data_IF_977349591267
#
_entry.id   IF_977349591267
#
_cell.length_a   1.000
_cell.length_b   1.000
_cell.length_c   1.000
_cell.angle_alpha   90.00
_cell.angle_beta   90.00
_cell.angle_gamma   90.00
#
_symmetry.space_group_name_H-M   'P 1'
#
loop_
_entity.id
_entity.type
_entity.pdbx_description
1 polymer ?
#
# COMPACT_ATOMS: atom_id res chain seq x y z
N UNK A 1 6.24 -4.45 -90.09
CA UNK A 1 6.83 -6.01 -89.05
C UNK A 1 6.67 -5.76 -87.60
N UNK A 2 5.88 -5.86 -86.47
CA UNK A 2 5.53 -7.31 -86.34
C UNK A 2 7.03 -7.98 -85.15
N UNK A 3 6.94 -8.01 -84.31
CA UNK A 3 5.83 -8.04 -82.94
C UNK A 3 6.47 -8.21 -81.83
N UNK A 4 5.38 -8.77 -81.00
CA UNK A 4 5.47 -8.87 -79.19
C UNK A 4 6.01 -9.75 -78.72
N UNK A 5 6.66 -9.88 -77.52
CA UNK A 5 6.91 -11.06 -76.96
C UNK A 5 7.23 -10.72 -75.49
N UNK A 6 5.96 -11.57 -74.75
CA UNK A 6 6.03 -11.16 -72.73
C UNK A 6 6.98 -11.88 -72.62
N UNK A 7 7.13 -11.72 -70.87
CA UNK A 7 7.79 -12.52 -70.36
C UNK A 7 7.08 -12.41 -68.86
N UNK A 8 7.00 -13.46 -68.03
CA UNK A 8 6.66 -13.68 -67.36
C UNK A 8 7.79 -13.77 -66.02
N UNK A 9 7.11 -13.59 -64.81
CA UNK A 9 7.68 -13.54 -63.03
C UNK A 9 7.34 -14.89 -63.06
N UNK A 10 8.81 -15.80 -62.72
CA UNK A 10 9.21 -16.90 -62.47
C UNK A 10 9.79 -16.75 -61.02
N UNK A 11 9.39 -17.44 -59.82
CA UNK A 11 9.92 -17.24 -58.03
C UNK A 11 10.83 -18.36 -58.16
N UNK A 12 11.71 -18.72 -58.04
CA UNK A 12 12.83 -19.42 -57.27
C UNK A 12 14.16 -18.80 -55.96
N UNK A 13 13.72 -18.94 -55.25
CA UNK A 13 15.41 -18.70 -54.21
C UNK A 13 15.88 -20.13 -54.32
N UNK A 14 16.84 -20.12 -54.30
CA UNK A 14 18.37 -21.58 -54.17
C UNK A 14 19.00 -21.76 -52.93
N UNK A 15 18.97 -23.23 -52.91
CA UNK A 15 19.32 -23.63 -51.61
C UNK A 15 21.10 -23.75 -51.74
N UNK A 16 21.94 -23.48 -50.43
CA UNK A 16 23.27 -23.93 -50.63
C UNK A 16 23.59 -25.04 -49.71
N UNK A 17 23.65 -26.24 -49.98
CA UNK A 17 24.39 -26.93 -49.44
C UNK A 17 25.36 -26.75 -47.91
N UNK A 18 25.56 -27.63 -47.12
CA UNK A 18 26.02 -29.46 -47.10
C UNK A 18 25.79 -29.69 -45.50
N UNK A 19 25.60 -30.88 -44.94
CA UNK A 19 26.41 -31.89 -44.15
C UNK A 19 26.14 -31.80 -42.42
N UNK A 20 25.43 -32.62 -42.26
CA UNK A 20 26.26 -33.53 -41.15
C UNK A 20 24.79 -34.65 -40.90
N UNK A 21 25.33 -35.68 -40.43
CA UNK A 21 24.79 -37.41 -40.70
C UNK A 21 23.90 -37.67 -39.33
N UNK A 22 23.25 -38.35 -39.40
CA UNK A 22 22.12 -39.09 -38.69
C UNK A 22 22.28 -40.09 -37.53
N UNK A 23 21.36 -39.75 -36.84
CA UNK A 23 21.34 -40.96 -35.91
C UNK A 23 19.87 -40.78 -34.76
N UNK A 24 19.39 -41.73 -34.55
CA UNK A 24 17.42 -41.88 -34.59
C UNK A 24 16.38 -41.27 -33.48
N UNK A 25 15.33 -41.10 -33.66
CA UNK A 25 14.36 -40.32 -32.43
C UNK A 25 13.88 -41.18 -31.41
N UNK A 26 14.75 -41.00 -30.35
CA UNK A 26 13.99 -41.15 -29.10
C UNK A 26 12.82 -40.97 -28.43
N UNK A 27 11.68 -41.22 -28.16
CA UNK A 27 10.43 -40.93 -27.84
C UNK A 27 10.56 -40.40 -26.38
N UNK A 28 10.07 -38.73 -26.45
CA UNK A 28 9.94 -38.45 -25.34
C UNK A 28 8.31 -38.07 -25.04
N UNK A 29 8.21 -39.05 -23.84
CA UNK A 29 6.46 -39.06 -22.94
C UNK A 29 6.76 -37.42 -22.36
N UNK A 30 5.69 -36.74 -22.13
CA UNK A 30 5.41 -35.89 -20.91
C UNK A 30 5.27 -36.44 -19.67
N UNK A 31 6.46 -35.76 -19.26
CA UNK A 31 6.27 -36.19 -17.74
C UNK A 31 5.10 -34.85 -17.07
N UNK A 32 4.30 -35.98 -16.63
CA UNK A 32 3.04 -35.28 -15.82
C UNK A 32 2.95 -34.61 -14.53
N UNK A 33 2.77 -33.28 -14.43
CA UNK A 33 2.08 -32.91 -13.16
C UNK A 33 2.72 -32.85 -11.63
N UNK A 34 4.14 -32.22 -11.31
CA UNK A 34 4.41 -32.15 -10.47
C UNK A 34 4.15 -30.60 -9.62
N UNK A 35 2.58 -30.61 -9.59
CA UNK A 35 2.03 -29.38 -8.96
C UNK A 35 0.57 -30.17 -8.27
N UNK A 36 0.35 -31.12 -7.75
CA UNK A 36 -0.26 -31.87 -7.28
C UNK A 36 -0.51 -31.51 -5.34
N UNK A 37 -1.63 -30.29 -5.34
CA UNK A 37 -2.22 -30.37 -4.29
C UNK A 37 -2.06 -31.27 -2.84
N UNK A 38 -0.54 -31.15 -2.07
CA UNK A 38 -0.60 -31.37 -0.69
C UNK A 38 -0.98 -31.27 0.15
N UNK A 39 -2.80 -30.70 0.31
CA UNK A 39 -3.23 -30.51 1.25
C UNK A 39 -3.20 -31.07 2.85
N UNK A 40 -1.87 -31.01 3.46
CA UNK A 40 -1.13 -31.17 4.43
C UNK A 40 -1.98 -30.39 5.74
N UNK A 41 -2.77 -30.28 6.16
CA UNK A 41 -3.54 -30.24 7.10
C UNK A 41 -2.53 -30.75 8.87
N UNK A 42 -1.81 -29.64 8.72
CA UNK A 42 -1.18 -29.76 10.50
C UNK A 42 -1.98 -29.15 11.23
N UNK A 43 -3.44 -30.22 12.13
CA UNK A 43 -3.42 -29.88 13.50
C UNK A 43 -2.11 -29.67 14.64
N UNK A 44 -2.28 -28.28 14.88
CA UNK A 44 -0.97 -28.19 16.04
C UNK A 44 -1.86 -28.30 17.49
N UNK A 45 -1.72 -29.61 18.11
CA UNK A 45 -2.12 -30.25 19.26
C UNK A 45 -0.94 -29.15 20.26
N UNK A 46 -0.81 -28.47 21.09
CA UNK A 46 0.35 -27.98 22.03
C UNK A 46 -0.17 -28.79 23.25
N UNK A 47 1.11 -29.37 23.40
CA UNK A 47 2.06 -30.17 24.76
C UNK A 47 2.98 -29.87 25.22
N UNK A 48 2.85 -28.87 26.31
CA UNK A 48 4.57 -28.51 27.60
C UNK A 48 4.90 -29.30 28.47
N UNK A 49 5.99 -29.57 28.41
CA UNK A 49 7.03 -30.28 29.35
C UNK A 49 6.96 -31.07 30.21
N UNK A 50 7.32 -32.36 30.25
CA UNK A 50 8.01 -32.98 31.44
C UNK A 50 9.10 -34.00 31.56
N UNK A 51 10.64 -33.72 31.70
CA UNK A 51 10.85 -35.19 32.24
C UNK A 51 11.30 -36.24 30.90
N UNK A 52 12.30 -37.57 30.85
CA UNK A 52 13.61 -37.55 31.95
C UNK A 52 13.94 -38.90 31.32
N UNK A 53 15.48 -39.25 31.11
CA UNK A 53 16.31 -40.23 31.40
C UNK A 53 16.20 -41.57 30.38
N UNK A 54 17.30 -41.74 29.56
CA UNK A 54 17.58 -42.89 29.41
C UNK A 54 17.10 -44.12 29.88
N UNK A 55 16.89 -45.27 28.84
CA UNK A 55 17.62 -46.49 29.00
C UNK A 55 17.48 -47.04 27.41
N UNK A 56 18.48 -47.83 27.17
CA UNK A 56 18.88 -48.60 25.66
C UNK A 56 18.00 -49.54 25.66
N UNK A 57 17.80 -49.94 24.37
CA UNK A 57 17.06 -51.49 23.55
C UNK A 57 17.65 -52.62 24.50
N UNK A 58 16.68 -53.53 24.65
CA UNK A 58 17.28 -54.76 24.39
C UNK A 58 16.00 -55.68 23.95
N UNK A 59 16.24 -56.55 22.70
CA UNK A 59 15.76 -57.78 21.71
C UNK A 59 14.52 -58.31 22.63
N UNK A 60 13.28 -58.55 22.27
CA UNK A 60 12.75 -59.70 21.50
C UNK A 60 11.01 -60.18 21.13
N UNK A 61 11.12 -60.79 20.72
CA UNK A 61 9.74 -61.15 20.17
C UNK A 61 8.92 -61.96 20.62
N UNK A 62 7.72 -61.95 20.76
CA UNK A 62 6.47 -62.39 20.25
C UNK A 62 4.94 -61.91 21.03
N UNK A 63 4.14 -62.25 20.19
CA UNK A 63 2.31 -62.03 20.18
C UNK A 63 1.72 -60.89 20.45
N UNK A 64 1.04 -60.74 18.72
CA UNK A 64 -0.01 -59.65 18.82
C UNK A 64 -1.31 -60.12 19.76
N UNK A 65 -1.33 -59.61 21.02
CA UNK A 65 -2.71 -59.42 21.63
C UNK A 65 -2.92 -58.20 21.34
N UNK A 66 -4.30 -58.39 20.27
CA UNK A 66 -5.51 -56.54 20.19
C UNK A 66 -5.68 -56.26 21.42
N UNK A 67 -5.08 -55.55 22.17
CA UNK A 67 -5.30 -54.98 23.04
C UNK A 67 -6.10 -53.51 22.79
N UNK A 68 -7.45 -53.73 22.69
CA UNK A 68 -8.27 -52.21 22.91
C UNK A 68 -7.76 -51.64 23.78
N UNK A 69 -6.92 -50.18 23.27
CA UNK A 69 -7.07 -49.37 24.59
C UNK A 69 -8.13 -48.90 24.68
N UNK A 70 -8.54 -48.75 26.28
CA UNK A 70 -9.19 -48.15 26.92
C UNK A 70 -9.15 -46.51 26.38
N UNK A 71 -10.27 -46.15 24.90
CA UNK A 71 -10.63 -44.74 25.30
C UNK A 71 -10.30 -43.76 26.62
N UNK A 72 -9.29 -43.43 26.90
CA UNK A 72 -9.83 -42.28 28.12
C UNK A 72 -10.71 -41.66 27.74
N UNK A 73 -11.47 -42.05 27.62
CA UNK A 73 -12.75 -41.05 27.86
C UNK A 73 -12.64 -40.31 29.36
N UNK A 74 -11.76 -39.23 29.40
CA UNK A 74 -12.12 -37.99 30.43
C UNK A 74 -13.29 -37.32 29.90
N UNK A 75 -14.38 -38.13 30.07
CA UNK A 75 -15.65 -37.09 30.61
C UNK A 75 -15.50 -36.81 31.81
N UNK A 76 -15.31 -35.54 31.87
CA UNK A 76 -15.01 -34.68 33.10
C UNK A 76 -16.64 -34.68 33.28
N UNK A 77 -16.66 -35.25 34.67
CA UNK A 77 -17.90 -35.45 35.53
C UNK A 77 -18.46 -34.39 36.46
N UNK A 78 -19.20 -33.85 35.12
CA UNK A 78 -19.94 -32.80 35.26
C UNK A 78 -20.27 -32.76 36.40
N UNK A 79 -20.58 -32.12 37.30
CA UNK A 79 -21.19 -32.51 38.98
C UNK A 79 -22.78 -31.97 38.88
N UNK A 80 -23.41 -32.69 39.67
CA UNK A 80 -25.00 -33.15 39.46
C UNK A 80 -25.99 -31.23 39.31
N UNK A 81 -24.96 -30.35 39.86
CA UNK A 81 -25.00 -28.56 40.16
C UNK A 81 -25.15 -28.22 38.67
N UNK A 82 -24.14 -28.62 37.97
CA UNK A 82 -23.50 -27.84 36.30
C UNK A 82 -24.52 -28.85 35.15
N UNK A 83 -25.00 -30.32 35.74
CA UNK A 83 -25.93 -30.37 34.91
C UNK A 83 -27.27 -29.89 34.87
N UNK A 84 -27.94 -29.74 36.12
CA UNK A 84 -28.92 -28.85 35.75
C UNK A 84 -28.57 -27.65 35.52
N UNK A 85 -27.61 -26.88 35.63
CA UNK A 85 -26.97 -25.29 35.14
C UNK A 85 -27.64 -25.56 33.75
N UNK A 86 -26.44 -26.14 33.07
CA UNK A 86 -26.69 -27.17 31.53
C UNK A 86 -28.25 -26.77 30.45
N UNK A 87 -28.63 -27.55 31.60
CA UNK A 87 -30.52 -28.60 30.93
C UNK A 87 -30.88 -27.26 31.45
N UNK A 88 -31.20 -26.04 32.73
CA UNK A 88 -31.81 -25.06 32.45
C UNK A 88 -31.26 -24.44 31.14
N UNK A 89 -30.05 -23.86 30.80
CA UNK A 89 -29.55 -22.93 29.62
C UNK A 89 -29.83 -23.58 28.56
N UNK A 90 -30.01 -25.02 28.02
CA UNK A 90 -30.76 -25.45 27.32
C UNK A 90 -32.02 -25.56 26.97
N UNK A 91 -32.63 -25.34 28.16
CA UNK A 91 -34.35 -25.25 27.78
C UNK A 91 -34.17 -23.47 27.59
N UNK A 92 -33.42 -22.68 28.03
CA UNK A 92 -33.82 -21.28 27.66
C UNK A 92 -33.51 -20.91 26.49
N UNK A 93 -32.49 -21.55 25.79
CA UNK A 93 -31.66 -21.20 24.49
C UNK A 93 -31.19 -22.73 24.55
N UNK A 94 -31.56 -23.03 23.46
CA UNK A 94 -30.78 -25.14 22.38
C UNK A 94 -29.24 -24.18 22.19
N UNK A 95 -29.66 -23.09 21.61
CA UNK A 95 -28.17 -22.74 20.13
C UNK A 95 -27.05 -22.07 21.67
N UNK A 96 -27.10 -22.08 22.76
CA UNK A 96 -26.80 -21.58 24.10
C UNK A 96 -24.90 -22.26 23.74
N UNK A 97 -25.02 -23.49 23.57
CA UNK A 97 -23.63 -24.30 23.61
C UNK A 97 -23.21 -24.67 21.88
N UNK A 98 -24.11 -24.22 20.96
CA UNK A 98 -23.38 -24.39 19.61
C UNK A 98 -22.26 -23.63 18.68
N UNK A 99 -20.87 -23.22 19.55
CA UNK A 99 -20.29 -22.47 19.47
C UNK A 99 -19.22 -23.45 17.83
N UNK A 100 -19.48 -24.37 17.80
CA UNK A 100 -18.86 -24.99 16.45
C UNK A 100 -19.27 -24.59 15.48
N UNK A 101 -21.04 -24.66 15.64
CA UNK A 101 -21.82 -24.34 14.21
C UNK A 101 -21.71 -22.62 13.99
N UNK A 102 -21.41 -22.06 14.95
CA UNK A 102 -21.01 -20.58 14.89
C UNK A 102 -19.65 -20.33 14.43
N UNK A 103 -19.27 -20.78 14.37
CA UNK A 103 -17.78 -21.16 14.07
C UNK A 103 -16.89 -21.40 12.77
N UNK A 104 -18.02 -22.45 12.13
CA UNK A 104 -18.10 -22.85 10.48
C UNK A 104 -18.97 -22.19 9.76
N UNK A 105 -19.89 -21.20 10.61
CA UNK A 105 -20.80 -20.39 9.70
C UNK A 105 -19.57 -19.04 9.52
N UNK A 106 -18.62 -18.42 10.62
CA UNK A 106 -17.93 -17.37 10.17
C UNK A 106 -16.85 -17.89 9.17
N UNK A 107 -16.13 -18.97 9.50
CA UNK A 107 -15.27 -19.82 8.67
C UNK A 107 -15.81 -20.04 7.11
N UNK A 108 -17.43 -19.96 6.78
CA UNK A 108 -17.41 -20.33 5.61
C UNK A 108 -17.91 -19.11 4.89
N UNK A 109 -18.09 -18.31 5.83
CA UNK A 109 -18.22 -16.23 4.70
C UNK A 109 -16.60 -16.44 4.38
N UNK A 110 -15.86 -16.36 5.77
CA UNK A 110 -14.13 -15.86 5.11
C UNK A 110 -13.65 -16.65 3.89
N UNK A 111 -14.25 -18.10 4.04
CA UNK A 111 -13.72 -19.19 2.56
C UNK A 111 -14.84 -18.17 1.44
N UNK A 112 -15.67 -18.25 1.79
CA UNK A 112 -16.24 -17.71 0.49
C UNK A 112 -15.64 -16.22 -0.40
N UNK A 113 -15.49 -15.34 0.62
CA UNK A 113 -14.96 -14.01 0.62
C UNK A 113 -13.46 -14.43 -0.21
N UNK A 114 -12.24 -15.47 0.33
CA UNK A 114 -11.18 -15.73 -0.02
C UNK A 114 -11.68 -16.42 -1.37
N UNK A 115 -12.61 -17.01 -1.75
CA UNK A 115 -12.82 -17.61 -3.03
C UNK A 115 -12.75 -16.25 -4.48
N UNK A 116 -13.67 -15.85 -3.74
CA UNK A 116 -13.87 -13.95 -4.62
C UNK A 116 -13.07 -13.77 -4.79
N UNK A 117 -12.03 -12.98 -3.83
CA UNK A 117 -10.79 -12.75 -4.10
C UNK A 117 -9.99 -13.67 -4.81
N UNK A 118 -10.06 -15.26 -5.00
CA UNK A 118 -9.21 -16.06 -5.65
C UNK A 118 -9.28 -15.84 -7.34
N UNK A 119 -11.42 -15.87 -7.38
CA UNK A 119 -12.15 -15.68 -8.60
C UNK A 119 -11.31 -14.03 -9.31
N UNK A 120 -11.33 -13.15 -8.25
CA UNK A 120 -10.65 -11.51 -8.91
C UNK A 120 -9.47 -11.77 -9.49
N UNK A 121 -8.30 -12.43 -8.90
CA UNK A 121 -7.23 -12.50 -9.08
C UNK A 121 -6.81 -13.34 -10.22
N UNK A 122 -7.54 -14.05 -10.54
CA UNK A 122 -7.38 -14.94 -11.76
C UNK A 122 -7.99 -14.14 -12.94
N UNK A 123 -8.51 -13.92 -12.69
CA UNK A 123 -9.42 -12.52 -13.30
C UNK A 123 -8.69 -11.42 -14.20
N UNK A 124 -8.29 -11.20 -12.65
CA UNK A 124 -6.82 -9.87 -13.29
C UNK A 124 -5.80 -9.68 -14.35
N UNK A 125 -5.87 -9.24 -15.41
CA UNK A 125 -4.95 -9.17 -16.13
C UNK A 125 -3.41 -7.99 -15.17
N UNK A 126 -2.23 -8.81 -15.92
CA UNK A 126 -1.02 -8.66 -15.61
C UNK A 126 -0.87 -7.11 -15.42
N UNK A 127 -0.71 -6.69 -14.11
CA UNK A 127 -0.45 -5.17 -13.90
C UNK A 127 0.63 -4.51 -14.59
N UNK A 128 0.91 -4.90 -15.54
CA UNK A 128 1.63 -4.00 -16.52
C UNK A 128 1.91 -4.05 -17.98
N UNK A 129 1.29 -5.14 -18.86
CA UNK A 129 1.65 -5.56 -19.38
C UNK A 129 0.39 -4.17 -20.61
N UNK A 130 -0.35 -4.10 -20.11
CA UNK A 130 -1.49 -2.96 -20.99
C UNK A 130 -1.09 -1.50 -20.74
N UNK A 131 -0.22 -1.09 -19.66
CA UNK A 131 0.65 0.25 -19.31
C UNK A 131 1.71 -0.12 -20.58
N UNK A 132 2.67 -1.40 -20.87
CA UNK A 132 3.28 -1.09 -21.70
C UNK A 132 3.02 -1.22 -23.54
N UNK A 133 1.64 -1.80 -23.51
CA UNK A 133 1.16 -2.02 -24.51
C UNK A 133 0.59 -0.46 -25.29
N UNK A 134 -0.07 0.13 -24.17
CA UNK A 134 -0.21 1.93 -24.17
C UNK A 134 0.83 2.66 -24.30
N UNK A 135 1.65 2.55 -24.03
CA UNK A 135 2.98 3.09 -24.34
C UNK A 135 3.68 2.92 -25.03
N UNK A 136 3.81 1.69 -26.06
CA UNK A 136 3.93 1.54 -27.19
C UNK A 136 3.31 2.33 -27.77
N UNK A 137 1.54 2.34 -28.36
CA UNK A 137 0.76 2.67 -28.55
C UNK A 137 1.20 4.20 -28.60
N UNK A 138 1.25 4.96 -27.95
CA UNK A 138 1.06 6.38 -27.27
C UNK A 138 2.70 6.63 -28.39
N UNK A 139 3.74 6.54 -28.27
CA UNK A 139 5.01 6.26 -29.19
C UNK A 139 4.99 6.12 -30.69
N UNK A 140 3.65 5.38 -30.78
CA UNK A 140 3.87 5.19 -32.15
C UNK A 140 2.72 6.52 -33.08
N UNK A 141 1.64 7.07 -32.16
CA UNK A 141 1.34 7.96 -32.45
C UNK A 141 2.18 9.42 -32.10
N UNK A 142 2.68 9.39 -31.01
CA UNK A 142 4.14 10.47 -31.34
C UNK A 142 4.82 10.26 -32.72
N UNK A 143 5.33 9.35 -33.09
CA UNK A 143 6.38 9.14 -34.09
C UNK A 143 5.44 10.16 -35.38
N UNK A 144 4.00 9.58 -35.51
CA UNK A 144 3.08 9.94 -36.52
C UNK A 144 3.12 11.30 -36.77
N UNK A 145 3.05 11.98 -35.26
CA UNK A 145 2.85 13.53 -35.05
C UNK A 145 4.28 14.11 -35.37
N UNK A 146 5.48 13.56 -35.17
CA UNK A 146 6.34 14.40 -35.47
C UNK A 146 6.78 14.26 -36.93
N UNK A 147 6.79 13.28 -37.65
CA UNK A 147 6.41 12.83 -39.02
C UNK A 147 5.49 14.18 -39.86
N UNK A 148 4.24 14.38 -39.54
CA UNK A 148 3.29 14.76 -39.86
C UNK A 148 3.90 16.73 -39.49
N UNK A 149 4.43 16.92 -38.31
CA UNK A 149 4.80 18.33 -37.93
C UNK A 149 6.27 18.43 -38.87
N UNK A 150 7.27 17.50 -38.87
CA UNK A 150 8.27 17.73 -39.61
C UNK A 150 7.90 18.45 -41.42
N UNK A 151 6.64 17.43 -41.80
CA UNK A 151 6.57 17.72 -43.09
C UNK A 151 6.11 19.11 -43.50
N UNK A 152 5.05 19.53 -42.35
CA UNK A 152 4.31 21.07 -42.55
C UNK A 152 5.70 21.62 -42.31
N UNK A 153 6.47 21.59 -41.59
CA UNK A 153 7.75 22.64 -41.21
C UNK A 153 8.43 22.59 -42.81
N UNK A 154 8.56 21.74 -43.12
CA UNK A 154 9.23 21.55 -44.71
C UNK A 154 8.72 22.16 -45.57
N UNK A 155 7.06 21.82 -45.91
CA UNK A 155 6.08 22.98 -46.42
C UNK A 155 6.19 24.34 -46.59
N UNK A 156 6.46 24.94 -44.79
CA UNK A 156 6.58 25.94 -44.81
C UNK A 156 7.86 26.63 -45.16
N UNK A 157 8.92 25.83 -44.82
CA UNK A 157 10.37 26.29 -45.76
C UNK A 157 10.35 26.45 -47.10
N UNK A 158 9.56 25.44 -47.97
CA UNK A 158 9.92 25.85 -49.13
C UNK A 158 8.66 26.73 -49.53
N UNK A 159 7.76 27.04 -48.69
CA UNK A 159 7.23 28.65 -48.76
C UNK A 159 6.38 28.84 -50.18
N UNK A 160 6.72 29.80 -50.94
CA UNK A 160 6.46 30.29 -52.29
C UNK A 160 6.95 29.44 -53.27
N UNK A 161 7.71 29.02 -53.23
CA UNK A 161 8.61 27.54 -54.32
C UNK A 161 7.44 26.75 -55.14
N UNK A 162 6.59 26.37 -54.29
CA UNK A 162 5.49 26.01 -55.47
C UNK A 162 3.69 26.27 -54.69
N UNK A 163 3.93 27.54 -54.27
CA UNK A 163 2.56 28.34 -54.79
C UNK A 163 1.71 28.07 -56.34
N UNK A 164 2.23 27.72 -56.93
CA UNK A 164 1.51 28.16 -58.57
C UNK A 164 1.92 26.23 -59.17
N UNK A 165 1.88 25.81 -58.14
CA UNK A 165 1.66 23.91 -58.42
C UNK A 165 0.65 23.58 -57.42
N UNK A 166 0.02 22.69 -58.14
CA UNK A 166 -1.60 22.12 -57.33
C UNK A 166 -1.13 20.92 -56.64
N UNK A 167 -1.78 21.63 -55.23
CA UNK A 167 -1.62 20.14 -53.68
C UNK A 167 -2.21 19.28 -54.02
N UNK A 168 -1.33 18.00 -54.50
CA UNK A 168 -2.45 16.77 -54.52
C UNK A 168 -2.48 16.01 -53.03
N UNK A 169 -3.17 15.68 -52.27
CA UNK A 169 -3.20 15.18 -50.92
C UNK A 169 -4.28 13.87 -51.08
N UNK A 170 -3.67 12.87 -51.46
CA UNK A 170 -4.06 11.39 -51.20
C UNK A 170 -5.23 10.88 -49.82
N UNK A 171 -6.52 10.22 -50.48
CA UNK A 171 -7.49 10.26 -49.29
C UNK A 171 -6.79 9.20 -48.03
N UNK A 172 -5.92 8.65 -48.18
CA UNK A 172 -5.03 7.80 -47.20
C UNK A 172 -4.15 9.06 -46.30
N UNK A 173 -3.66 9.62 -46.83
CA UNK A 173 -3.24 10.69 -45.85
C UNK A 173 -4.09 12.00 -45.09
N UNK A 174 -4.89 12.48 -46.29
CA UNK A 174 -6.51 13.04 -45.58
C UNK A 174 -7.01 11.99 -43.78
N UNK A 175 -7.31 10.56 -44.45
CA UNK A 175 -7.52 9.73 -43.12
C UNK A 175 -6.60 10.08 -42.05
N UNK A 176 -5.15 9.76 -42.68
CA UNK A 176 -3.97 9.78 -41.72
C UNK A 176 -4.44 11.09 -40.20
N UNK A 177 -4.17 12.45 -41.29
CA UNK A 177 -4.46 13.29 -40.91
C UNK A 177 -5.75 14.04 -40.24
N UNK A 178 -6.68 13.39 -40.07
CA UNK A 178 -8.00 13.39 -39.03
C UNK A 178 -7.43 12.40 -38.37
N UNK A 179 -7.17 11.34 -37.97
CA UNK A 179 -6.50 10.50 -37.10
C UNK A 179 -5.60 10.82 -36.15
N UNK A 180 -4.64 11.20 -36.87
CA UNK A 180 -3.56 12.24 -35.88
C UNK A 180 -4.74 13.35 -35.47
N UNK A 181 -5.06 14.64 -35.45
CA UNK A 181 -5.64 14.96 -35.01
C UNK A 181 -7.07 14.45 -33.92
N UNK A 182 -7.60 13.73 -34.11
CA UNK A 182 -8.86 13.40 -33.36
C UNK A 182 -7.91 12.81 -32.18
N UNK A 183 -6.73 11.57 -31.98
CA UNK A 183 -5.92 11.11 -31.54
C UNK A 183 -5.10 12.38 -30.06
N UNK A 184 -4.83 13.65 -30.89
CA UNK A 184 -4.65 14.57 -30.25
C UNK A 184 -5.78 15.40 -29.29
N UNK A 185 -6.50 15.37 -30.18
CA UNK A 185 -7.77 15.64 -28.91
C UNK A 185 -8.35 15.02 -27.89
N UNK A 186 -8.47 13.79 -27.92
CA UNK A 186 -8.93 12.59 -27.12
C UNK A 186 -7.72 12.86 -26.15
N UNK A 187 -5.89 12.93 -26.37
CA UNK A 187 -5.05 12.49 -25.51
C UNK A 187 -4.90 14.00 -24.72
N UNK A 188 -5.45 15.52 -25.36
CA UNK A 188 -5.42 16.34 -24.47
C UNK A 188 -7.20 16.43 -23.84
N UNK A 189 -7.83 16.29 -24.12
CA UNK A 189 -9.20 15.98 -23.41
C UNK A 189 -9.07 15.19 -22.10
N UNK A 190 -8.59 13.86 -22.14
CA UNK A 190 -7.67 12.98 -20.89
C UNK A 190 -6.87 13.80 -20.08
N UNK A 191 -5.68 13.96 -20.85
CA UNK A 191 -4.56 14.93 -19.79
C UNK A 191 -5.65 16.20 -19.00
N UNK A 192 -6.14 16.59 -19.67
CA UNK A 192 -7.14 18.12 -18.92
C UNK A 192 -8.24 17.31 -17.69
N UNK A 193 -8.90 16.23 -18.29
CA UNK A 193 -9.72 15.40 -17.24
C UNK A 193 -8.62 15.03 -16.04
N UNK A 194 -7.24 14.13 -16.17
CA UNK A 194 -6.26 13.78 -15.51
C UNK A 194 -5.90 15.17 -14.65
N UNK A 195 -5.01 16.45 -15.19
CA UNK A 195 -4.89 17.18 -14.55
C UNK A 195 -5.93 18.14 -14.03
N UNK A 196 -7.50 17.76 -13.78
CA UNK A 196 -8.32 18.32 -12.87
C UNK A 196 -8.64 17.16 -11.94
N UNK A 197 -7.95 15.68 -11.69
CA UNK A 197 -8.25 15.13 -10.58
C UNK A 197 -7.23 14.52 -10.34
N UNK A 198 -5.67 15.17 -10.13
CA UNK A 198 -4.60 14.89 -9.73
C UNK A 198 -4.39 15.61 -8.72
N UNK A 199 -5.40 15.61 -7.68
CA UNK A 199 -5.66 15.98 -6.25
C UNK A 199 -4.96 14.29 -5.39
N UNK A 200 -3.87 13.12 -6.10
CA UNK A 200 -4.14 12.08 -5.30
C UNK A 200 -4.61 11.68 -4.31
N UNK A 201 -4.78 10.73 -4.09
CA UNK A 201 -5.99 10.23 -2.53
C UNK A 201 -4.66 9.77 -1.80
N UNK A 202 -4.10 10.62 -0.59
CA UNK A 202 -2.55 10.72 0.36
C UNK A 202 -3.51 9.55 0.84
N UNK A 203 -1.94 9.37 1.93
CA UNK A 203 -1.79 8.16 3.02
C UNK A 203 -3.20 7.82 3.65
N UNK A 204 -3.80 8.84 4.17
CA UNK A 204 -5.48 9.40 4.90
C UNK A 204 -6.56 8.25 3.68
N UNK A 205 -6.70 8.31 2.44
CA UNK A 205 -7.17 7.14 1.69
C UNK A 205 -7.31 5.78 1.98
N UNK A 206 -5.56 6.01 1.84
CA UNK A 206 -5.28 4.31 1.95
C UNK A 206 -5.43 3.48 3.21
N UNK A 207 -5.57 4.77 4.34
CA UNK A 207 -5.60 4.02 5.80
C UNK A 207 -7.42 4.27 5.72
N UNK A 208 -8.29 4.66 5.15
CA UNK A 208 -9.47 4.79 4.78
C UNK A 208 -10.45 3.58 4.03
N UNK A 209 -9.55 3.23 3.08
CA UNK A 209 -10.15 2.09 2.23
C UNK A 209 -9.23 0.40 3.19
N UNK A 210 -8.19 0.92 3.81
CA UNK A 210 -8.15 -0.29 4.50
C UNK A 210 -9.13 -0.49 5.85
N UNK A 211 -9.70 0.44 6.31
CA UNK A 211 -10.30 0.18 7.81
C UNK A 211 -11.90 0.05 7.00
N UNK A 212 -12.48 0.72 6.15
CA UNK A 212 -13.62 0.14 5.16
C UNK A 212 -13.58 -0.89 4.84
N UNK A 213 -12.31 -1.80 4.42
CA UNK A 213 -12.07 -3.02 4.29
C UNK A 213 -12.17 -4.01 5.61
N UNK A 214 -11.80 -3.25 6.56
CA UNK A 214 -11.75 -4.38 7.67
C UNK A 214 -13.22 -4.23 8.64
N UNK A 215 -14.07 -2.83 8.19
CA UNK A 215 -15.40 -2.73 9.03
C UNK A 215 -16.51 -4.18 7.93
N UNK A 216 -16.28 -3.79 6.72
CA UNK A 216 -17.09 -4.65 5.77
C UNK A 216 -16.90 -6.05 5.69
N UNK A 217 -15.55 -6.12 6.23
CA UNK A 217 -15.17 -8.08 6.60
C UNK A 217 -15.74 -8.28 8.51
N UNK A 218 -15.64 -7.79 9.26
CA UNK A 218 -16.54 -7.42 10.40
C UNK A 218 -17.64 -7.49 10.31
N UNK A 219 -18.35 -6.47 10.03
CA UNK A 219 -19.94 -6.48 9.38
C UNK A 219 -20.39 -7.99 8.75
N UNK A 220 -19.34 -8.44 7.84
CA UNK A 220 -20.08 -9.77 7.27
C UNK A 220 -20.04 -10.51 7.89
N UNK A 221 -18.93 -10.92 9.09
CA UNK A 221 -18.60 -11.88 9.73
C UNK A 221 -19.81 -11.59 11.50
N UNK A 222 -20.63 -10.41 11.18
CA UNK A 222 -20.99 -10.48 12.48
C UNK A 222 -22.46 -10.84 11.78
N UNK A 223 -23.12 -10.29 10.41
CA UNK A 223 -23.97 -10.90 9.76
C UNK A 223 -24.52 -12.36 9.59
N UNK A 224 -22.83 -12.92 9.53
CA UNK A 224 -22.91 -14.49 9.52
C UNK A 224 -23.28 -15.01 10.56
N UNK A 225 -22.75 -14.58 11.46
CA UNK A 225 -23.19 -15.10 13.56
C UNK A 225 -24.82 -14.58 13.00
N UNK A 226 -25.63 -13.41 13.07
CA UNK A 226 -26.56 -13.10 13.08
C UNK A 226 -27.28 -13.76 12.35
N UNK A 227 -27.40 -14.34 11.56
CA UNK A 227 -28.62 -15.30 10.69
C UNK A 227 -28.97 -16.19 11.65
N UNK A 228 -30.10 -16.24 11.60
CA UNK A 228 -31.00 -17.23 12.92
C UNK A 228 -30.74 -18.74 12.00
N UNK A 229 -30.63 -19.62 12.45
CA UNK A 229 -30.88 -20.72 12.40
C UNK A 229 -31.93 -21.08 12.60
N UNK A 230 -33.38 -20.97 11.55
CA UNK A 230 -34.35 -21.52 11.24
C UNK A 230 -35.09 -22.15 12.67
N UNK A 231 -35.10 -21.67 14.11
CA UNK A 231 -35.63 -22.59 15.06
C UNK A 231 -36.72 -21.74 15.44
N UNK A 232 -38.25 -22.59 15.83
CA UNK A 232 -39.25 -22.35 16.03
C UNK A 232 -38.92 -20.90 16.62
N UNK A 233 -39.94 -19.88 16.10
CA UNK A 233 -40.27 -18.75 16.64
C UNK A 233 -40.19 -18.30 17.97
N UNK A 234 -38.69 -17.60 18.58
CA UNK A 234 -38.97 -17.20 20.13
C UNK A 234 -40.18 -15.72 20.14
N UNK A 235 -41.28 -16.21 19.88
CA UNK A 235 -42.14 -15.35 20.66
C UNK A 235 -42.22 -15.72 22.40
N UNK A 236 -41.25 -14.19 22.88
CA UNK A 236 -40.97 -13.88 24.09
C UNK A 236 -42.22 -14.49 24.87
N UNK A 237 -42.84 -15.43 25.12
CA UNK A 237 -44.28 -15.30 26.14
C UNK A 237 -43.28 -14.45 27.50
N UNK A 238 -44.07 -13.94 27.95
CA UNK A 238 -43.54 -13.17 29.27
C UNK A 238 -43.65 -14.40 30.12
N UNK A 239 -42.39 -14.71 30.94
CA UNK A 239 -42.45 -15.97 32.06
C UNK A 239 -43.91 -15.64 33.09
N UNK A 240 -44.57 -16.81 32.66
CA UNK A 240 -45.74 -17.23 34.05
C UNK A 240 -45.28 -16.61 35.48
N UNK A 241 -45.87 -16.15 35.82
CA UNK A 241 -45.95 -15.69 37.50
C UNK A 241 -45.65 -16.48 38.28
N UNK A 242 -44.44 -16.63 39.33
CA UNK A 242 -43.83 -17.26 39.95
C UNK A 242 -45.06 -18.56 40.62
N UNK A 243 -44.52 -19.75 40.32
CA UNK A 243 -45.77 -20.80 41.01
C UNK A 243 -44.55 -21.10 41.45
N UNK A 244 -44.74 -20.98 43.02
CA UNK A 244 -44.46 -21.31 44.54
C UNK A 244 -42.97 -22.38 44.18
N UNK A 245 -41.84 -21.96 44.56
CA UNK A 245 -40.89 -23.49 44.55
C UNK A 245 -41.09 -24.36 45.32
N UNK A 246 -41.62 -25.39 44.47
CA UNK A 246 -41.85 -26.86 44.95
C UNK A 246 -40.46 -26.80 45.38
N UNK A 247 -40.21 -27.07 46.86
CA UNK A 247 -39.13 -27.25 47.84
C UNK A 247 -39.24 -28.38 47.53
N UNK A 248 -38.23 -29.31 46.94
CA UNK A 248 -37.44 -30.80 47.11
C UNK A 248 -37.03 -30.97 48.52
N UNK A 249 -37.96 -31.40 49.49
CA UNK A 249 -37.71 -31.27 51.04
C UNK A 249 -36.30 -32.22 50.82
N UNK A 250 -35.62 -33.07 50.12
CA UNK A 250 -34.24 -33.56 50.05
C UNK A 250 -33.09 -32.92 50.27
N UNK A 251 -32.83 -31.78 50.59
CA UNK A 251 -31.90 -31.24 50.98
C UNK A 251 -31.22 -31.48 52.36
N UNK A 252 -30.36 -33.33 51.75
CA UNK A 252 -29.85 -33.30 52.79
C UNK A 252 -28.83 -32.91 53.56
N UNK A 253 -29.14 -32.18 54.45
CA UNK A 253 -27.63 -31.45 55.67
C UNK A 253 -26.83 -31.98 55.08
N UNK A 254 -25.83 -31.33 54.52
CA UNK A 254 -24.12 -31.85 54.61
C UNK A 254 -23.01 -31.22 55.71
N UNK A 255 -22.81 -31.94 56.46
CA UNK A 255 -22.56 -31.54 57.73
C UNK A 255 -20.82 -30.94 57.97
N UNK A 256 -20.81 -31.13 56.62
CA UNK A 256 -18.90 -30.91 56.42
C UNK A 256 -18.96 -29.48 55.46
N UNK A 257 -19.90 -28.60 55.00
CA UNK A 257 -19.77 -27.55 54.49
C UNK A 257 -20.11 -26.22 55.56
N UNK A 258 -20.94 -26.21 56.32
CA UNK A 258 -21.12 -25.45 57.61
C UNK A 258 -19.67 -25.22 58.23
N UNK A 259 -18.93 -25.87 57.60
CA UNK A 259 -17.73 -25.87 58.65
C UNK A 259 -16.47 -25.09 57.87
N UNK A 260 -16.50 -25.41 56.45
CA UNK A 260 -15.44 -24.51 55.61
C UNK A 260 -16.24 -23.06 55.97
N UNK A 261 -17.08 -22.38 55.71
CA UNK A 261 -17.46 -21.55 55.60
C UNK A 261 -17.34 -20.50 57.24
N UNK A 262 -16.98 -21.01 58.45
CA UNK A 262 -17.05 -20.79 59.29
C UNK A 262 -15.29 -20.67 59.54
N UNK A 263 -14.11 -21.45 58.28
CA UNK A 263 -13.08 -21.01 58.36
C UNK A 263 -12.73 -20.06 57.37
N UNK A 264 -13.47 -20.11 56.69
CA UNK A 264 -13.15 -19.04 55.60
C UNK A 264 -13.42 -17.31 56.28
N UNK A 265 -14.34 -17.32 57.40
CA UNK A 265 -14.69 -16.11 58.06
C UNK A 265 -13.57 -15.72 58.99
N UNK A 266 -12.81 -15.97 59.05
CA UNK A 266 -11.43 -15.55 60.03
C UNK A 266 -10.17 -15.32 59.46
N UNK A 267 -10.08 -15.49 58.35
CA UNK A 267 -8.50 -14.93 57.54
C UNK A 267 -8.97 -13.16 56.84
N UNK A 268 -9.89 -12.53 57.08
CA UNK A 268 -9.74 -11.08 56.72
C UNK A 268 -10.22 -10.33 57.78
N UNK A 269 -9.15 -9.74 58.60
CA UNK A 269 -8.91 -8.71 59.26
C UNK A 269 -7.65 -8.12 59.38
N UNK A 270 -7.27 -7.47 57.89
CA UNK A 270 -5.97 -6.66 58.12
C UNK A 270 -6.67 -5.29 56.97
N UNK A 271 -7.43 -4.37 57.21
CA UNK A 271 -6.77 -3.49 56.48
C UNK A 271 -5.61 -2.31 57.41
N UNK A 272 -4.76 -1.61 56.53
CA UNK A 272 -4.17 -0.94 57.05
C UNK A 272 -5.10 0.92 56.50
N UNK A 273 -4.92 2.08 57.27
CA UNK A 273 -5.92 3.37 56.99
C UNK A 273 -4.94 3.70 55.89
N UNK A 274 -5.78 5.09 55.70
CA UNK A 274 -5.94 5.92 54.65
C UNK A 274 -5.44 7.20 55.52
N UNK A 275 -4.08 7.70 54.74
CA UNK A 275 -4.01 9.21 54.89
C UNK A 275 -3.66 10.02 53.92
N UNK A 276 -4.01 11.15 53.44
CA UNK A 276 -3.96 12.00 52.31
C UNK A 276 -3.36 12.82 52.58
N UNK A 277 -2.03 13.87 51.36
CA UNK A 277 -2.01 15.08 51.05
C UNK A 277 -1.18 15.28 50.28
N UNK A 278 -1.89 16.19 48.99
CA UNK A 278 -0.68 16.84 48.35
C UNK A 278 0.81 16.62 47.20
N UNK A 279 0.70 17.17 46.12
CA UNK A 279 1.72 17.42 45.70
C UNK A 279 2.54 16.91 44.40
N UNK A 280 2.33 16.98 42.88
CA UNK A 280 2.59 16.62 41.98
C UNK A 280 4.21 16.87 41.88
N UNK A 281 5.13 15.88 42.26
CA UNK A 281 6.42 15.30 41.20
C UNK A 281 6.15 13.95 40.67
N UNK A 282 6.30 13.57 39.18
CA UNK A 282 6.28 12.14 38.63
C UNK A 282 7.71 11.60 38.78
N UNK A 283 7.98 11.16 39.80
CA UNK A 283 9.34 10.10 39.98
C UNK A 283 9.33 8.93 39.05
N UNK A 284 9.48 9.22 37.57
CA UNK A 284 9.42 7.85 37.20
C UNK A 284 10.40 6.83 37.22
N UNK A 285 9.83 5.80 38.17
CA UNK A 285 10.63 4.50 38.25
C UNK A 285 11.20 4.00 36.97
N UNK A 286 12.21 3.73 37.24
CA UNK A 286 12.95 2.86 36.28
C UNK A 286 13.87 1.49 36.89
N UNK A 287 13.53 0.05 36.20
CA UNK A 287 13.91 -1.08 36.69
C UNK A 287 14.44 -1.56 35.56
N UNK A 288 15.20 -2.62 36.02
CA UNK A 288 15.94 -3.46 35.32
C UNK A 288 15.13 -4.52 34.45
N UNK A 289 15.22 -5.10 33.34
CA UNK A 289 14.51 -6.34 33.74
C UNK A 289 15.63 -7.47 32.92
N UNK A 290 15.30 -8.46 34.21
CA UNK A 290 16.20 -9.52 34.58
C UNK A 290 16.27 -10.28 32.64
N UNK A 291 15.49 -10.07 31.84
CA UNK A 291 15.49 -11.26 30.82
C UNK A 291 16.36 -10.42 29.69
N UNK A 292 15.84 -9.80 29.86
CA UNK A 292 16.64 -8.36 28.26
C UNK A 292 18.19 -7.42 29.03
N UNK A 293 18.11 -7.54 30.57
CA UNK A 293 19.03 -6.63 30.96
C UNK A 293 19.01 -5.18 30.62
N UNK A 294 18.22 -4.66 30.20
CA UNK A 294 17.56 -3.35 29.90
C UNK A 294 17.13 -2.63 30.67
N UNK A 295 17.07 -1.50 31.46
CA UNK A 295 16.50 -0.50 31.86
C UNK A 295 14.94 -0.11 31.09
N UNK A 296 13.96 0.23 31.87
CA UNK A 296 12.97 0.54 31.68
C UNK A 296 12.16 0.96 32.38
N UNK A 297 11.10 2.13 31.80
CA UNK A 297 10.57 2.96 32.34
C UNK A 297 8.91 2.12 32.84
N UNK A 298 8.50 1.92 34.30
CA UNK A 298 7.73 1.35 34.69
C UNK A 298 6.99 2.31 35.77
N UNK A 299 5.62 2.58 35.02
CA UNK A 299 4.07 3.11 35.71
C UNK A 299 4.02 2.75 37.11
N UNK A 300 3.38 3.64 37.72
CA UNK A 300 2.58 3.45 39.60
C UNK A 300 2.38 1.98 39.41
N UNK A 301 1.74 1.34 38.39
CA UNK A 301 0.90 0.02 38.90
C UNK A 301 2.17 -1.17 38.29
N UNK A 302 3.54 -1.01 38.16
CA UNK A 302 4.22 -1.81 37.79
C UNK A 302 4.40 -2.49 36.12
N UNK A 303 3.42 -1.79 35.31
CA UNK A 303 3.12 -2.03 33.97
C UNK A 303 4.87 -0.90 33.26
N UNK A 304 5.07 -1.42 32.44
CA UNK A 304 5.98 -1.19 31.50
C UNK A 304 5.01 0.12 30.34
N UNK A 305 5.72 0.71 30.76
CA UNK A 305 5.23 2.11 29.81
C UNK A 305 6.07 2.37 28.60
N UNK A 306 6.43 1.55 28.08
CA UNK A 306 7.58 1.67 26.56
C UNK A 306 7.51 -0.37 26.90
N UNK A 307 6.99 -0.75 25.94
CA UNK A 307 7.20 -2.25 25.47
C UNK A 307 8.05 -2.35 24.88
N UNK A 308 8.49 -1.37 23.28
CA UNK A 308 10.09 -1.21 22.78
C UNK A 308 11.37 -1.48 23.30
N UNK A 309 11.49 -0.59 24.33
CA UNK A 309 12.41 -0.82 25.47
C UNK A 309 12.60 -2.45 25.94
N UNK A 310 11.96 -3.07 25.67
CA UNK A 310 11.97 -4.71 25.97
C UNK A 310 12.50 -5.86 25.03
N UNK A 311 12.45 -5.02 23.63
CA UNK A 311 12.33 -5.55 22.35
C UNK A 311 14.24 -5.96 22.25
N UNK A 312 14.65 -6.80 22.24
CA UNK A 312 16.00 -6.99 21.58
C UNK A 312 16.71 -5.91 20.47
N UNK A 313 17.52 -5.10 20.50
CA UNK A 313 17.71 -4.75 19.52
C UNK A 313 18.40 -5.26 18.29
N UNK A 314 17.76 -5.69 17.51
CA UNK A 314 18.51 -6.34 16.19
C UNK A 314 17.50 -7.06 15.56
N UNK A 315 17.51 -7.04 14.20
CA UNK A 315 16.59 -7.76 13.47
C UNK A 315 16.80 -9.31 13.91
N UNK A 316 15.83 -9.95 14.06
CA UNK A 316 15.94 -11.43 14.40
C UNK A 316 16.45 -12.34 12.73
N UNK A 317 17.27 -11.97 12.21
CA UNK A 317 18.03 -12.86 10.94
C UNK A 317 18.57 -14.56 11.86
N UNK A 318 17.57 -15.20 12.39
CA UNK A 318 17.69 -16.77 11.94
C UNK A 318 18.73 -17.20 11.34
N UNK A 319 20.51 -17.56 10.68
CA UNK A 319 20.92 -17.95 10.38
C UNK A 319 20.42 -19.67 10.13
N UNK A 320 19.57 -19.73 9.10
CA UNK A 320 19.13 -21.05 8.47
C UNK A 320 20.32 -22.18 8.86
N UNK A 321 19.87 -23.58 8.92
CA UNK A 321 20.98 -24.08 9.59
C UNK A 321 21.76 -24.66 8.01
N UNK A 322 22.80 -24.56 7.73
CA UNK A 322 23.77 -25.61 6.16
C UNK A 322 23.29 -26.65 6.41
N UNK A 323 22.39 -27.07 5.34
CA UNK A 323 22.45 -27.86 4.61
C UNK A 323 23.41 -28.72 3.67
N UNK A 324 24.28 -29.54 4.87
CA UNK A 324 25.77 -30.08 3.86
C UNK A 324 25.20 -31.18 2.99
N UNK A 325 26.01 -30.94 1.88
CA UNK A 325 25.70 -31.49 0.38
C UNK A 325 26.73 -32.27 0.28
N UNK A 326 26.94 -33.71 -0.17
CA UNK A 326 28.11 -34.47 -0.18
C UNK A 326 29.34 -34.15 -0.84
N UNK A 327 30.57 -33.92 -0.35
CA UNK A 327 31.60 -33.61 -1.03
C UNK A 327 32.01 -34.10 -2.23
N UNK A 328 31.41 -34.92 -2.88
CA UNK A 328 31.74 -35.64 -4.30
C UNK A 328 31.69 -34.73 -5.59
N UNK A 329 31.58 -33.11 -5.70
CA UNK A 329 31.54 -32.23 -6.78
C UNK A 329 32.15 -31.17 -6.63
N UNK A 330 32.98 -31.29 -5.80
CA UNK A 330 33.83 -30.09 -5.25
C UNK A 330 35.46 -30.32 -5.22
N UNK A 331 35.76 -31.08 -6.12
CA UNK A 331 37.09 -30.98 -6.56
C UNK A 331 38.33 -30.27 -7.24
N UNK A 332 37.96 -29.02 -7.03
CA UNK A 332 38.96 -27.75 -7.86
C UNK A 332 39.48 -27.09 -6.57
N UNK A 333 40.87 -26.91 -6.95
CA UNK A 333 42.06 -26.30 -5.40
C UNK A 333 41.06 -25.40 -4.51
N UNK A 334 41.20 -25.49 -3.37
CA UNK A 334 41.02 -24.33 -2.42
C UNK A 334 42.19 -23.37 -2.68
N UNK A 335 42.56 -22.48 -2.91
CA UNK A 335 43.08 -21.08 -2.65
C UNK A 335 42.57 -20.40 -0.92
N UNK A 336 43.58 -20.37 -0.29
CA UNK A 336 43.57 -19.49 1.11
C UNK A 336 42.24 -18.86 1.57
N UNK A 337 41.91 -18.42 2.21
CA UNK A 337 41.16 -17.89 3.12
C UNK A 337 41.68 -16.18 2.90
N UNK A 338 41.04 -15.55 2.37
CA UNK A 338 41.41 -13.88 2.83
C UNK A 338 40.13 -13.25 3.41
N UNK A 339 40.26 -12.84 4.64
CA UNK A 339 39.30 -11.89 5.50
C UNK A 339 39.96 -10.67 4.91
N UNK A 340 38.97 -10.24 4.17
CA UNK A 340 38.78 -8.78 3.73
C UNK A 340 37.64 -8.50 2.50
N UNK A 341 37.59 -7.07 2.53
CA UNK A 341 36.22 -7.08 1.18
C UNK A 341 36.92 -7.16 -0.10
N UNK A 342 36.34 -8.45 -1.11
CA UNK A 342 36.32 -9.08 -2.14
C UNK A 342 37.07 -7.62 -2.93
N UNK A 343 38.10 -7.63 -3.46
CA UNK A 343 38.60 -6.27 -4.68
C UNK A 343 38.99 -7.24 -5.94
N UNK A 344 37.84 -7.33 -6.78
CA UNK A 344 38.39 -7.73 -7.64
C UNK A 344 39.80 -7.32 -8.67
N UNK A 345 40.96 -7.98 -8.76
CA UNK A 345 42.03 -7.55 -9.55
C UNK A 345 41.46 -7.41 -11.30
N UNK A 346 40.24 -7.23 -11.71
CA UNK A 346 40.18 -6.91 -13.06
C UNK A 346 40.58 -5.75 -13.87
N UNK A 347 41.40 -5.78 -14.33
CA UNK A 347 42.13 -4.51 -14.87
C UNK A 347 40.98 -4.06 -15.83
N UNK A 348 40.15 -3.06 -15.53
CA UNK A 348 39.37 -2.41 -16.32
C UNK A 348 38.14 -2.28 -15.90
N UNK A 349 37.49 -3.07 -14.59
CA UNK A 349 36.27 -3.12 -14.33
C UNK A 349 35.64 -3.09 -13.40
N UNK A 350 36.77 -1.86 -11.91
CA UNK A 350 36.29 -2.21 -10.61
C UNK A 350 35.89 -1.04 -10.05
N UNK A 351 35.27 -0.25 -10.34
CA UNK A 351 34.48 0.87 -9.51
C UNK A 351 33.82 0.00 -8.08
N UNK A 352 34.50 0.04 -7.07
CA UNK A 352 34.24 -0.54 -6.08
C UNK A 352 32.82 -0.49 -5.74
N UNK A 353 31.79 -1.36 -5.10
CA UNK A 353 30.54 -1.16 -4.95
C UNK A 353 29.82 0.06 -3.70
N UNK A 354 31.11 0.76 -3.05
CA UNK A 354 30.46 1.65 -2.64
C UNK A 354 31.09 3.10 -3.81
N UNK A 355 31.24 3.00 -4.72
CA UNK A 355 31.61 3.92 -5.96
C UNK A 355 30.43 3.96 -6.76
N UNK A 356 29.88 3.17 -6.73
CA UNK A 356 28.46 2.80 -7.28
C UNK A 356 27.57 2.75 -6.48
N UNK A 357 27.07 2.76 -5.28
CA UNK A 357 26.28 3.22 -4.38
C UNK A 357 26.79 4.80 -4.59
N UNK A 358 27.68 5.48 -4.21
CA UNK A 358 28.10 6.76 -3.79
C UNK A 358 27.29 7.40 -5.41
N UNK A 359 28.01 6.76 -6.96
CA UNK A 359 27.33 7.38 -7.82
C UNK A 359 25.91 7.08 -8.18
N UNK A 360 25.08 6.58 -7.34
CA UNK A 360 23.54 6.38 -7.54
C UNK A 360 23.07 7.43 -6.67
N UNK A 361 23.41 7.18 -5.17
CA UNK A 361 23.35 8.61 -4.34
C UNK A 361 23.09 10.03 -4.66
N UNK A 362 24.62 10.18 -5.84
CA UNK A 362 24.74 11.34 -6.52
C UNK A 362 23.51 11.76 -7.29
N UNK A 363 23.35 10.28 -8.14
CA UNK A 363 22.32 10.73 -9.35
C UNK A 363 20.97 11.25 -8.34
N UNK A 364 20.27 10.30 -7.72
CA UNK A 364 19.37 10.88 -6.36
C UNK A 364 19.20 11.80 -6.01
N UNK A 365 20.73 12.83 -5.30
CA UNK A 365 20.65 13.77 -5.44
C UNK A 365 20.68 14.71 -5.90
N UNK A 366 21.27 14.77 -7.00
CA UNK A 366 21.15 15.68 -8.40
C UNK A 366 18.80 15.65 -8.66
N UNK A 367 18.88 14.69 -9.13
CA UNK A 367 17.07 14.48 -9.46
C UNK A 367 16.45 15.22 -8.23
N UNK A 368 16.60 15.09 -6.81
CA UNK A 368 15.87 15.97 -5.54
C UNK A 368 16.14 17.38 -5.87
N UNK A 369 17.55 17.76 -6.40
CA UNK A 369 18.11 19.44 -6.71
C UNK A 369 17.40 19.97 -7.89
N UNK A 370 17.14 19.12 -8.69
CA UNK A 370 16.21 19.59 -9.98
C UNK A 370 14.76 19.82 -9.75
N UNK A 371 13.92 19.17 -8.51
CA UNK A 371 13.05 19.02 -7.77
C UNK A 371 12.91 20.20 -7.25
N UNK A 372 13.87 20.64 -6.35
CA UNK A 372 13.75 21.95 -5.52
C UNK A 372 14.04 23.42 -6.34
N UNK A 373 14.87 22.96 -7.44
CA UNK A 373 14.98 24.10 -8.44
C UNK A 373 13.77 24.46 -9.39
N UNK A 374 13.52 23.13 -9.64
CA UNK A 374 11.66 23.44 -10.46
C UNK A 374 10.88 24.02 -9.54
N UNK A 375 10.43 23.60 -8.30
CA UNK A 375 9.43 24.00 -7.09
C UNK A 375 9.71 25.26 -7.18
N UNK A 376 11.35 25.87 -6.92
CA UNK A 376 12.03 27.19 -6.82
C UNK A 376 11.36 28.51 -7.96
N UNK A 377 11.45 27.43 -9.30
CA UNK A 377 11.25 28.76 -9.93
C UNK A 377 9.43 28.82 -10.59
N UNK A 378 8.93 27.58 -9.99
CA UNK A 378 7.50 27.59 -10.32
C UNK A 378 6.95 28.44 -9.08
N UNK A 379 7.62 28.58 -7.70
CA UNK A 379 7.19 29.69 -6.59
C UNK A 379 7.44 31.43 -6.93
N UNK A 380 8.56 31.26 -7.47
CA UNK A 380 9.16 32.63 -8.23
C UNK A 380 8.45 33.07 -9.32
N UNK A 381 7.53 32.17 -10.31
CA UNK A 381 6.86 32.61 -11.26
C UNK A 381 5.64 32.85 -11.07
N UNK A 382 5.00 31.72 -9.80
CA UNK A 382 3.79 32.00 -8.94
C UNK A 382 3.50 33.66 -8.39
N UNK A 383 4.87 33.90 -7.47
CA UNK A 383 4.76 34.71 -6.89
C UNK A 383 5.12 36.35 -7.73
N UNK A 384 5.79 35.88 -8.83
CA UNK A 384 5.72 37.27 -9.78
C UNK A 384 3.75 37.14 -10.60
N UNK A 385 3.35 36.47 -10.84
CA UNK A 385 2.14 36.51 -11.43
C UNK A 385 1.32 36.92 -10.00
N UNK A 386 1.58 36.17 -9.12
CA UNK A 386 0.91 37.35 -7.84
C UNK A 386 0.82 38.56 -7.99
N UNK A 387 2.75 39.38 -8.21
CA UNK A 387 2.92 40.42 -7.80
C UNK A 387 2.39 41.15 -9.19
N UNK A 388 2.47 40.57 -9.98
CA UNK A 388 1.74 41.10 -11.39
C UNK A 388 0.11 41.25 -11.90
N UNK A 389 -0.38 40.35 -10.76
CA UNK A 389 -1.85 40.79 -10.55
C UNK A 389 -2.12 41.22 -9.60
N UNK A 390 -1.46 41.57 -8.60
CA UNK A 390 -1.76 42.80 -7.55
C UNK A 390 -1.73 43.90 -7.70
N UNK A 391 -0.44 44.35 -8.53
CA UNK A 391 0.14 45.37 -10.05
C UNK A 391 -1.41 45.64 -10.82
N UNK A 392 -1.94 44.71 -11.17
CA UNK A 392 -3.35 44.84 -12.25
C UNK A 392 -4.40 45.18 -11.57
N UNK A 393 -4.56 44.63 -10.28
CA UNK A 393 -5.76 45.47 -9.44
C UNK A 393 -5.51 46.45 -8.92
N UNK A 394 -4.06 46.44 -8.37
CA UNK A 394 -3.68 48.38 -7.64
C UNK A 394 -3.89 49.50 -8.97
N UNK A 395 -3.69 48.96 -10.45
CA UNK A 395 -3.72 49.89 -11.41
C UNK A 395 -5.02 49.78 -12.49
N UNK A 396 -5.67 48.94 -11.92
CA UNK A 396 -6.86 48.96 -12.67
C UNK A 396 -7.02 48.37 -14.13
N UNK A 397 -7.66 47.65 -14.65
CA UNK A 397 -7.30 46.69 -15.97
C UNK A 397 -7.41 47.74 -17.17
N UNK A 398 -7.90 48.70 -17.49
CA UNK A 398 -7.55 49.82 -18.23
C UNK A 398 -6.56 50.74 -18.20
N UNK A 399 -5.47 50.55 -17.58
CA UNK A 399 -4.88 51.79 -17.18
C UNK A 399 -5.08 53.33 -16.43
N UNK A 400 -6.27 53.46 -16.09
CA UNK A 400 -6.76 54.75 -15.99
C UNK A 400 -6.07 55.23 -14.53
N UNK A 401 -5.50 54.47 -13.68
CA UNK A 401 -5.08 55.32 -12.37
C UNK A 401 -3.69 55.42 -13.10
N UNK A 402 -3.21 55.31 -14.00
CA UNK A 402 -1.84 55.68 -15.01
C UNK A 402 -2.34 57.01 -15.74
N UNK A 403 -3.12 57.03 -16.18
CA UNK A 403 -3.72 58.22 -16.77
C UNK A 403 -4.11 59.17 -15.96
N UNK A 404 -4.69 58.76 -14.96
CA UNK A 404 -5.22 59.95 -13.96
C UNK A 404 -4.08 60.26 -13.32
N UNK A 405 -2.87 59.78 -13.01
CA UNK A 405 -1.94 59.98 -12.63
C UNK A 405 -0.89 61.38 -13.46
N UNK A 406 -0.99 61.10 -14.70
CA UNK A 406 -0.26 61.88 -16.17
C UNK A 406 -1.31 62.76 -16.21
N UNK A 407 -2.37 63.02 -15.67
CA UNK A 407 -3.22 63.91 -16.34
C UNK A 407 -3.17 64.23 -15.39
N UNK A 408 -3.01 64.56 -14.16
CA UNK A 408 -3.11 65.47 -12.54
C UNK A 408 -1.19 66.08 -12.58
N UNK A 409 -0.30 65.20 -13.00
CA UNK A 409 1.42 65.41 -13.21
C UNK A 409 1.01 66.97 -14.55
N UNK A 410 0.34 66.62 -15.88
CA UNK A 410 -0.01 67.54 -16.40
C UNK A 410 -0.44 69.18 -16.24
N UNK A 411 -1.85 68.57 -15.27
CA UNK A 411 -2.02 70.37 -14.95
C UNK A 411 -1.48 70.78 -13.75
N UNK A 412 -1.12 69.76 -13.18
CA UNK A 412 0.01 70.39 -12.44
C UNK A 412 1.11 71.48 -12.46
N UNK A 413 1.79 70.97 -13.79
CA UNK A 413 2.60 71.70 -14.85
C UNK A 413 2.26 72.57 -15.37
N UNK A 414 0.97 72.31 -16.05
CA UNK A 414 -0.17 73.83 -16.91
C UNK A 414 -0.04 74.99 -15.49
N UNK A 415 -0.71 74.75 -14.57
CA UNK A 415 -0.81 75.69 -13.29
C UNK A 415 0.35 76.30 -12.91
N UNK A 416 1.65 75.12 -13.18
CA UNK A 416 2.95 75.90 -13.02
C UNK A 416 3.45 76.85 -13.63
N UNK A 417 2.97 76.40 -15.12
CA UNK A 417 3.58 77.26 -15.92
C UNK A 417 2.92 79.04 -16.25
N UNK A 418 1.38 78.80 -16.35
CA UNK A 418 0.22 80.17 -15.77
C UNK A 418 0.74 80.27 -15.23
N UNK A 419 1.15 80.07 -13.98
CA UNK A 419 1.83 80.75 -12.66
C UNK A 419 2.66 81.81 -12.86
N UNK A 420 3.83 81.32 -13.41
CA UNK A 420 5.45 81.41 -14.19
C UNK A 420 5.32 82.87 -15.46
N UNK A 421 3.69 82.64 -15.93
CA UNK A 421 3.45 83.60 -16.91
C UNK A 421 2.86 84.87 -16.24
N UNK A 422 1.47 84.48 -15.65
CA UNK A 422 1.13 85.41 -14.72
C UNK A 422 2.41 86.38 -14.21
N UNK A 423 3.33 85.79 -13.07
CA UNK A 423 4.07 86.62 -12.31
C UNK A 423 5.22 87.26 -13.08
N UNK A 424 5.32 86.65 -14.81
CA UNK A 424 5.90 87.72 -15.51
C UNK A 424 5.29 88.65 -16.31
N UNK A 425 4.08 88.51 -16.44
CA UNK A 425 2.99 89.44 -16.78
C UNK A 425 3.15 90.39 -16.12
N UNK A 426 2.85 90.57 -14.43
CA UNK A 426 2.76 91.55 -13.71
C UNK A 426 4.10 92.15 -13.33
N UNK A 427 5.28 91.75 -13.58
CA UNK A 427 6.99 92.06 -13.83
C UNK A 427 6.52 93.40 -14.55
N UNK A 428 6.11 92.69 -16.29
CA UNK A 428 6.17 93.55 -17.64
C UNK A 428 4.97 94.70 -17.09
N UNK A 429 3.87 94.45 -16.24
CA UNK A 429 3.01 95.92 -15.93
C UNK A 429 3.67 96.25 -15.05
N UNK A 430 4.19 96.40 -14.31
CA UNK A 430 4.51 97.13 -13.07
C UNK A 430 5.92 97.77 -13.90
N UNK A 431 6.50 97.63 -14.86
CA UNK A 431 7.43 98.20 -15.33
C UNK A 431 7.32 98.88 -16.28
N UNK A 432 5.69 99.00 -17.16
CA UNK A 432 4.71 99.70 -17.71
C UNK A 432 4.34 100.75 -17.22
N UNK A 433 4.17 100.40 -15.86
CA UNK A 433 3.52 101.56 -15.32
C UNK A 433 4.49 102.95 -14.50
N UNK A 434 5.61 101.39 -14.33
CA UNK A 434 6.74 102.91 -13.48
C UNK A 434 7.25 103.98 -14.64
N UNK A 435 6.85 103.89 -16.08
CA UNK A 435 7.61 104.37 -17.65
C UNK A 435 6.44 105.24 -17.30
N UNK A 436 5.42 105.23 -16.84
CA UNK A 436 4.12 106.15 -17.70
C UNK A 436 3.50 107.67 -16.67
N UNK A 437 4.32 107.13 -15.27
CA UNK A 437 4.73 108.51 -14.17
C UNK A 437 5.92 109.13 -14.24
#
# INVERSE_FOLDING_TARGET
MSGKISFSFGAKPGDSKTSTQSKAPVSKAPSAALFADEDEGEDEEGGSFLASSSAKASSSSTKKHAVKAPAIQQSSQISRAERKAQATARSIDQSIFDYDAHYDQMKAAERAVEEEKKKESDERKPKYIESFLASAQTRKLDKLRAEEKMLEREREQEGDEFADKDKFVTEAYKKQMAEVRKAEEEEKAREEALRKGQKGPGLTAFYKNMLDSEESKHAAAVAASEKPTMGPSLAIRPPPAPSKPLYDEEEEYDPFLAREAKDASSSTSAAPPVNGQGGLRQARSTRRDDATGKEVEINDDGEVIDKRSLLKAGLNIMKKPKTEVPNSLTSSQRSATIDGPYQSKAVGSAASYRDRMERERRRLDEQYRELEEKKKREEQDRLRQEEEEARRRREGDNGEAERKRAEAKERYLARKRARDEEEKSGVKKAREQDQIG
#
